data_IF_835332119634
#
_entry.id   IF_835332119634
#
_cell.length_a   1.000
_cell.length_b   1.000
_cell.length_c   1.000
_cell.angle_alpha   90.00
_cell.angle_beta   90.00
_cell.angle_gamma   90.00
#
_symmetry.space_group_name_H-M   'P 1'
#
loop_
_entity.id
_entity.type
_entity.pdbx_description
1 polymer ?
#
# COMPACT_ATOMS: atom_id res chain seq x y z
N UNK A 1 -64.46 -30.59 -30.35
CA UNK A 1 -63.39 -31.69 -29.24
C UNK A 1 -62.04 -30.89 -28.46
N UNK A 2 -62.11 -29.82 -28.19
CA UNK A 2 -61.06 -28.98 -28.25
C UNK A 2 -60.71 -27.80 -26.69
N UNK A 3 -61.46 -29.00 -25.66
CA UNK A 3 -61.42 -28.51 -24.65
C UNK A 3 -60.16 -29.36 -23.33
N UNK A 4 -59.85 -30.49 -23.93
CA UNK A 4 -58.41 -31.30 -23.57
C UNK A 4 -57.13 -30.93 -24.25
N UNK A 5 -57.37 -29.93 -24.83
CA UNK A 5 -55.61 -29.35 -25.76
C UNK A 5 -54.62 -28.33 -25.32
N UNK A 6 -55.80 -27.33 -23.83
CA UNK A 6 -55.12 -26.25 -23.30
C UNK A 6 -54.31 -26.88 -22.37
N UNK A 7 -54.90 -27.47 -21.84
CA UNK A 7 -53.84 -28.23 -20.62
C UNK A 7 -52.82 -28.55 -20.74
N UNK A 8 -52.88 -29.54 -22.00
CA UNK A 8 -51.75 -29.84 -22.34
C UNK A 8 -50.92 -29.29 -22.81
N UNK A 9 -50.95 -28.34 -23.61
CA UNK A 9 -49.97 -27.15 -24.56
C UNK A 9 -49.40 -26.39 -23.14
N UNK A 10 -50.32 -25.95 -21.71
CA UNK A 10 -48.74 -25.08 -20.51
C UNK A 10 -48.21 -26.71 -20.43
N UNK A 11 -48.65 -27.31 -19.85
CA UNK A 11 -47.82 -28.70 -19.42
C UNK A 11 -46.37 -28.54 -20.40
N UNK A 12 -46.58 -28.89 -21.62
CA UNK A 12 -45.26 -28.54 -22.64
C UNK A 12 -44.43 -27.36 -22.48
N UNK A 13 -45.39 -26.12 -22.06
CA UNK A 13 -44.55 -25.65 -22.60
C UNK A 13 -43.84 -24.91 -20.86
N UNK A 14 -44.60 -25.39 -19.96
CA UNK A 14 -43.86 -25.14 -18.93
C UNK A 14 -42.49 -26.70 -18.40
N UNK A 15 -42.48 -27.43 -19.41
CA UNK A 15 -41.28 -28.13 -19.43
C UNK A 15 -40.53 -27.62 -20.42
N UNK A 16 -40.61 -27.05 -21.30
CA UNK A 16 -39.76 -26.32 -22.04
C UNK A 16 -38.97 -24.76 -21.65
N UNK A 17 -40.11 -24.39 -21.37
CA UNK A 17 -39.18 -23.30 -20.23
C UNK A 17 -38.48 -23.86 -19.04
N UNK A 18 -38.63 -24.91 -17.89
CA UNK A 18 -37.83 -25.51 -17.16
C UNK A 18 -36.47 -26.13 -17.69
N UNK A 19 -36.73 -26.96 -19.23
CA UNK A 19 -35.63 -27.08 -19.93
C UNK A 19 -34.59 -25.94 -20.32
N UNK A 20 -34.78 -25.00 -20.84
CA UNK A 20 -34.24 -23.83 -21.22
C UNK A 20 -33.12 -23.03 -19.60
N UNK A 21 -34.17 -22.96 -18.71
CA UNK A 21 -33.85 -22.29 -17.19
C UNK A 21 -32.79 -23.68 -16.91
N UNK A 22 -32.65 -24.63 -16.98
CA UNK A 22 -31.64 -25.98 -16.54
C UNK A 22 -30.50 -25.85 -17.60
N UNK A 23 -30.60 -25.32 -18.98
CA UNK A 23 -29.69 -25.23 -20.08
C UNK A 23 -28.70 -24.06 -19.58
N UNK A 24 -29.80 -22.92 -19.01
CA UNK A 24 -28.99 -21.68 -18.84
C UNK A 24 -28.29 -21.78 -17.48
N UNK A 25 -29.00 -22.35 -16.59
CA UNK A 25 -28.46 -22.77 -14.98
C UNK A 25 -27.07 -23.58 -15.34
N UNK A 26 -26.51 -24.55 -16.41
CA UNK A 26 -25.12 -24.95 -16.31
C UNK A 26 -24.20 -24.38 -17.06
N UNK A 27 -24.69 -23.45 -18.02
CA UNK A 27 -23.82 -22.57 -18.68
C UNK A 27 -23.31 -20.75 -17.61
N UNK A 28 -24.63 -20.80 -16.51
CA UNK A 28 -23.89 -19.96 -15.70
C UNK A 28 -23.35 -20.71 -14.70
N UNK A 29 -23.37 -21.47 -14.29
CA UNK A 29 -22.65 -22.32 -13.46
C UNK A 29 -21.05 -22.82 -13.66
N UNK A 30 -20.73 -22.76 -15.29
CA UNK A 30 -19.34 -22.55 -16.41
C UNK A 30 -19.29 -21.10 -15.55
N UNK A 31 -19.61 -20.31 -16.28
CA UNK A 31 -18.89 -18.75 -16.59
C UNK A 31 -18.69 -18.62 -15.12
N UNK A 32 -19.72 -19.10 -13.85
CA UNK A 32 -19.17 -18.61 -12.61
C UNK A 32 -17.90 -19.56 -11.84
N UNK A 33 -17.69 -20.38 -12.43
CA UNK A 33 -16.43 -21.19 -11.84
C UNK A 33 -15.19 -20.81 -13.08
N UNK A 34 -15.22 -20.81 -14.40
CA UNK A 34 -14.21 -20.02 -14.86
C UNK A 34 -14.09 -18.66 -14.21
N UNK A 35 -15.06 -17.75 -13.75
CA UNK A 35 -14.85 -16.55 -13.39
C UNK A 35 -13.65 -16.85 -11.43
N UNK A 36 -14.59 -17.29 -11.32
CA UNK A 36 -13.59 -18.03 -9.79
C UNK A 36 -12.32 -18.43 -10.19
N UNK A 37 -12.15 -19.20 -11.20
CA UNK A 37 -10.92 -19.49 -11.29
C UNK A 37 -9.61 -18.41 -11.46
N UNK A 38 -10.36 -17.67 -12.23
CA UNK A 38 -9.46 -16.14 -12.94
C UNK A 38 -9.09 -15.25 -11.82
N UNK A 39 -10.18 -15.44 -10.84
CA UNK A 39 -9.79 -14.71 -9.48
C UNK A 39 -8.52 -15.66 -8.67
N UNK A 40 -8.75 -16.55 -8.10
CA UNK A 40 -7.63 -17.43 -8.06
C UNK A 40 -6.37 -17.37 -8.65
N UNK A 41 -6.48 -17.50 -9.77
CA UNK A 41 -5.11 -17.37 -10.88
C UNK A 41 -4.55 -16.34 -10.63
N UNK A 42 -5.02 -14.79 -10.14
CA UNK A 42 -5.15 -13.67 -10.30
C UNK A 42 -4.74 -13.38 -8.88
N UNK A 43 -4.77 -13.77 -7.62
CA UNK A 43 -4.73 -14.28 -6.13
C UNK A 43 -2.95 -15.09 -6.23
N UNK A 44 -3.03 -15.67 -6.77
CA UNK A 44 -1.81 -17.00 -7.00
C UNK A 44 -0.37 -16.08 -7.22
N UNK A 45 -0.79 -14.94 -8.38
CA UNK A 45 0.12 -14.11 -8.92
C UNK A 45 0.72 -13.00 -7.97
N UNK A 46 -0.34 -12.68 -6.88
CA UNK A 46 -0.31 -11.47 -6.40
C UNK A 46 0.54 -11.76 -4.95
N UNK A 47 0.46 -13.68 -4.83
CA UNK A 47 1.10 -14.13 -3.40
C UNK A 47 2.84 -14.25 -4.02
N UNK A 48 2.92 -15.21 -4.97
CA UNK A 48 3.92 -14.87 -5.77
C UNK A 48 5.11 -13.46 -5.81
N UNK A 49 4.24 -12.72 -6.45
CA UNK A 49 4.76 -11.38 -6.47
C UNK A 49 4.91 -10.59 -5.57
N UNK A 50 4.74 -10.73 -4.16
CA UNK A 50 4.92 -10.73 -2.61
C UNK A 50 5.62 -11.13 -2.29
N UNK A 51 6.51 -12.61 -2.48
CA UNK A 51 7.12 -13.56 -1.97
C UNK A 51 8.34 -13.03 -2.54
N UNK A 52 8.45 -12.31 -3.79
CA UNK A 52 9.69 -12.17 -4.29
C UNK A 52 10.06 -11.04 -4.10
N UNK A 53 9.03 -9.63 -3.61
CA UNK A 53 9.41 -8.31 -2.94
C UNK A 53 10.29 -9.06 -1.33
N UNK A 54 9.29 -10.35 -0.81
CA UNK A 54 10.16 -10.17 0.54
C UNK A 54 11.56 -10.73 0.18
N UNK A 55 11.56 -11.54 -0.39
CA UNK A 55 12.83 -12.53 -0.74
C UNK A 55 14.02 -11.21 -1.69
N UNK A 56 13.28 -10.39 -2.19
CA UNK A 56 14.57 -9.25 -2.49
C UNK A 56 15.13 -8.37 -1.58
N UNK A 57 14.30 -8.20 -0.36
CA UNK A 57 14.43 -7.24 0.51
C UNK A 57 15.27 -8.34 1.71
N UNK A 58 14.94 -9.59 1.49
CA UNK A 58 16.00 -10.48 2.41
C UNK A 58 17.34 -10.66 1.57
N UNK A 59 17.42 -10.66 0.58
CA UNK A 59 18.35 -11.12 0.17
C UNK A 59 19.36 -9.91 -0.29
N UNK A 60 19.19 -9.05 -0.16
CA UNK A 60 20.10 -7.81 -0.30
C UNK A 60 20.67 -7.65 0.71
N UNK A 61 22.91 -7.76 0.01
CA UNK A 61 23.84 -7.27 1.24
C UNK A 61 22.96 -6.36 2.51
N UNK A 62 23.73 -6.51 3.51
CA UNK A 62 23.48 -5.40 4.01
C UNK A 62 24.22 -3.91 3.82
N UNK A 63 23.81 -3.49 2.73
CA UNK A 63 24.03 -1.72 2.54
C UNK A 63 23.60 -1.21 4.03
N UNK A 64 25.14 -0.26 4.72
CA UNK A 64 24.75 0.55 6.06
C UNK A 64 23.48 1.20 5.52
N UNK A 65 22.70 0.77 6.58
CA UNK A 65 21.24 1.11 6.45
C UNK A 65 22.02 2.60 7.08
N UNK A 66 20.86 3.80 6.45
CA UNK A 66 20.69 5.00 7.43
C UNK A 66 20.55 4.36 8.74
N UNK A 67 20.91 4.12 9.67
CA UNK A 67 20.25 3.51 11.07
C UNK A 67 18.97 3.48 11.00
N UNK A 68 18.46 2.30 11.44
CA UNK A 68 16.93 2.09 11.82
C UNK A 68 16.99 1.67 12.31
N UNK A 69 17.54 1.78 14.19
CA UNK A 69 17.28 1.14 15.14
C UNK A 69 16.00 1.71 15.84
N UNK A 70 15.14 0.99 15.97
CA UNK A 70 13.65 0.93 16.82
C UNK A 70 12.75 1.48 15.39
N UNK A 71 12.01 0.71 14.71
CA UNK A 71 10.75 0.92 13.77
C UNK A 71 9.93 2.10 13.62
N UNK A 72 10.65 3.30 14.00
CA UNK A 72 9.96 4.66 13.59
C UNK A 72 10.63 5.62 12.50
N UNK A 73 9.71 4.79 11.24
CA UNK A 73 9.95 5.56 10.15
C UNK A 73 9.44 6.90 9.87
N UNK A 74 10.55 8.50 10.65
CA UNK A 74 10.18 8.96 10.54
C UNK A 74 9.87 9.64 8.94
N UNK A 75 8.48 10.19 8.80
CA UNK A 75 8.37 10.94 7.42
C UNK A 75 8.25 11.74 7.10
N UNK A 76 8.46 12.27 5.97
CA UNK A 76 9.05 13.65 5.10
C UNK A 76 8.15 14.97 5.93
N UNK A 77 8.22 15.69 6.34
CA UNK A 77 7.41 16.89 6.61
C UNK A 77 6.97 17.41 4.90
N UNK A 78 5.35 17.69 4.47
CA UNK A 78 5.12 17.88 4.04
C UNK A 78 4.46 19.65 4.14
N UNK A 79 3.94 20.28 2.97
CA UNK A 79 3.50 21.66 3.03
C UNK A 79 2.74 21.63 4.26
N UNK A 80 1.59 20.44 3.81
CA UNK A 80 0.43 20.34 4.77
C UNK A 80 0.97 19.95 6.71
N UNK A 81 1.47 19.55 6.77
CA UNK A 81 1.97 19.11 7.99
C UNK A 81 2.29 20.46 9.14
N UNK A 82 1.61 20.59 9.91
CA UNK A 82 2.16 21.56 11.39
C UNK A 82 3.95 21.48 11.79
N UNK A 83 4.48 22.25 11.61
CA UNK A 83 5.83 22.29 12.03
C UNK A 83 6.43 21.91 13.70
N UNK A 84 5.59 22.79 14.28
CA UNK A 84 5.38 22.18 15.79
C UNK A 84 5.24 20.77 15.93
N UNK A 85 4.14 20.13 15.51
CA UNK A 85 3.71 19.23 15.52
C UNK A 85 5.14 18.19 15.58
N UNK A 86 5.20 18.55 14.06
CA UNK A 86 6.58 17.50 13.58
C UNK A 86 7.78 17.52 14.44
N UNK A 87 8.28 18.71 14.58
CA UNK A 87 9.23 18.80 15.69
C UNK A 87 9.44 17.81 16.47
N UNK A 88 8.22 18.01 17.32
CA UNK A 88 7.72 17.40 19.08
C UNK A 88 7.74 15.57 18.24
N UNK A 89 7.63 15.53 17.87
CA UNK A 89 7.43 14.48 16.79
C UNK A 89 8.84 13.34 16.96
N UNK A 90 9.66 14.38 16.36
CA UNK A 90 11.10 13.84 15.62
C UNK A 90 12.24 14.03 16.97
N UNK A 91 11.58 15.18 18.36
CA UNK A 91 12.47 15.10 19.37
C UNK A 91 11.71 14.56 19.93
N UNK A 92 10.70 13.43 20.04
CA UNK A 92 10.45 12.03 20.98
C UNK A 92 10.91 11.13 20.46
N UNK A 93 11.31 11.15 19.45
CA UNK A 93 11.67 9.92 18.14
C UNK A 93 13.19 9.74 18.74
N UNK A 94 13.63 11.00 18.69
CA UNK A 94 15.38 11.26 18.96
C UNK A 94 15.52 10.87 20.43
N UNK A 95 14.53 11.18 21.48
CA UNK A 95 15.13 10.70 22.73
C UNK A 95 14.47 9.77 23.24
N UNK A 96 13.33 8.44 22.27
CA UNK A 96 13.09 7.48 22.32
C UNK A 96 14.07 6.36 21.70
N UNK A 97 15.26 7.19 20.87
CA UNK A 97 16.51 6.26 20.14
C UNK A 97 17.83 6.64 20.58
N UNK A 98 17.79 7.00 21.94
CA UNK A 98 19.03 7.70 22.33
C UNK A 98 19.60 8.58 21.45
N UNK A 99 19.25 9.48 20.71
CA UNK A 99 20.37 10.04 19.93
C UNK A 99 20.58 11.38 20.13
N UNK A 100 22.11 11.42 20.00
CA UNK A 100 23.04 12.22 20.44
C UNK A 100 22.36 13.86 19.99
N UNK A 101 23.00 15.02 20.26
CA UNK A 101 22.13 16.66 19.97
C UNK A 101 22.85 16.96 18.42
N UNK A 102 23.89 16.11 18.12
CA UNK A 102 25.20 16.66 17.33
C UNK A 102 24.23 15.81 15.84
N UNK A 103 23.69 14.75 16.03
CA UNK A 103 23.07 13.48 15.54
C UNK A 103 21.67 13.70 14.76
N UNK A 104 21.24 14.85 15.99
CA UNK A 104 19.61 14.97 15.85
C UNK A 104 19.35 16.49 14.23
N UNK A 105 20.08 17.21 14.54
CA UNK A 105 20.03 17.87 13.37
C UNK A 105 20.68 17.45 11.78
N UNK A 106 21.67 16.78 11.53
CA UNK A 106 21.81 15.40 10.66
C UNK A 106 20.71 14.82 10.21
N UNK A 107 20.07 14.76 10.95
CA UNK A 107 18.86 13.36 10.86
C UNK A 107 17.97 14.42 10.44
N UNK A 108 17.56 15.39 10.98
CA UNK A 108 16.25 16.04 10.83
C UNK A 108 16.16 16.93 9.35
N UNK A 109 17.65 17.75 8.43
CA UNK A 109 17.60 17.74 7.74
C UNK A 109 16.97 17.13 6.00
N UNK A 110 17.09 16.29 6.17
CA UNK A 110 16.58 15.60 4.91
C UNK A 110 15.19 15.08 5.13
N UNK A 111 14.59 15.26 6.53
CA UNK A 111 13.24 14.95 6.32
C UNK A 111 12.31 16.35 6.11
N UNK A 112 12.70 16.87 6.16
CA UNK A 112 12.43 18.31 5.53
C UNK A 112 11.77 18.93 4.35
N UNK A 113 11.21 19.19 3.70
CA UNK A 113 10.46 19.77 2.03
C UNK A 113 10.39 20.54 1.47
N UNK A 114 10.69 20.98 0.72
CA UNK A 114 10.37 22.62 0.57
C UNK A 114 10.94 23.68 1.04
N UNK A 115 9.90 24.90 0.92
CA UNK A 115 10.63 26.35 1.72
C UNK A 115 11.29 25.96 3.17
N UNK A 116 11.06 25.03 4.14
CA UNK A 116 11.64 24.47 5.32
C UNK A 116 13.06 24.18 5.06
N UNK A 117 13.34 23.73 4.20
CA UNK A 117 14.83 23.16 3.76
C UNK A 117 15.94 24.40 3.18
N UNK A 118 14.94 25.24 2.23
CA UNK A 118 15.40 26.79 2.18
C UNK A 118 15.50 27.87 2.85
N UNK A 119 15.29 27.62 4.76
CA UNK A 119 15.24 28.58 5.10
C UNK A 119 16.36 28.20 5.86
N UNK A 120 16.85 27.14 5.83
CA UNK A 120 18.79 26.54 6.30
C UNK A 120 19.45 27.71 5.48
N UNK A 121 19.41 27.86 4.48
CA UNK A 121 20.10 29.02 4.05
C UNK A 121 20.02 30.64 3.86
N UNK A 122 19.51 30.71 5.44
CA UNK A 122 19.11 32.02 5.70
C UNK A 122 19.05 32.78 7.10
N UNK A 123 19.48 31.57 7.94
CA UNK A 123 20.01 31.52 9.26
C UNK A 123 21.39 32.37 9.54
N UNK A 124 21.35 33.12 10.46
CA UNK A 124 22.54 34.05 10.81
C UNK A 124 23.80 33.47 10.27
N UNK A 125 24.69 34.11 10.39
CA UNK A 125 26.20 33.37 10.17
C UNK A 125 27.04 32.97 11.57
N UNK A 126 25.84 32.73 12.22
CA UNK A 126 26.63 31.94 13.26
C UNK A 126 26.08 30.57 13.51
N UNK A 127 25.06 30.27 12.79
CA UNK A 127 24.31 28.43 12.69
C UNK A 127 25.44 27.63 11.44
N UNK A 128 26.11 28.69 10.77
CA UNK A 128 26.48 28.05 9.31
C UNK A 128 28.17 27.60 9.47
N UNK A 129 28.37 27.65 11.13
CA UNK A 129 30.10 27.23 10.85
C UNK A 129 29.95 25.52 11.60
N UNK A 130 28.93 25.02 11.61
CA UNK A 130 28.83 23.45 11.80
C UNK A 130 28.80 22.49 10.15
N UNK A 131 28.76 23.14 9.50
CA UNK A 131 28.26 22.98 7.92
C UNK A 131 30.05 22.72 7.28
N UNK A 132 30.98 23.10 7.71
CA UNK A 132 32.00 23.35 6.83
C UNK A 132 33.13 22.76 7.99
N UNK A 133 32.88 21.53 8.40
CA UNK A 133 34.13 21.04 9.72
C UNK A 133 33.60 19.30 9.19
N UNK A 134 33.67 18.92 8.09
CA UNK A 134 34.38 17.61 8.02
C UNK A 134 34.47 17.17 6.46
N UNK A 135 35.30 17.20 6.09
CA UNK A 135 35.95 16.75 4.58
C UNK A 135 35.73 15.70 4.71
#
# INVERSE_FOLDING_TARGET
MEDDERPTQLIVALGQMLGVITAMQREQAEMNRQFLGALQAQAERQAYALEQLVARTAAAPPVPAPSTLAGVVLHKMTAADDVQSFLESFEATAEACGWPVEERAVRLLPLLTGEVQTADLGLPPGSQAWLRGCA
#
